data_IF_217603595030
#
_entry.id   IF_217603595030
#
_cell.length_a   1.000
_cell.length_b   1.000
_cell.length_c   1.000
_cell.angle_alpha   90.00
_cell.angle_beta   90.00
_cell.angle_gamma   90.00
#
_symmetry.space_group_name_H-M   'P 1'
#
loop_
_entity.id
_entity.type
_entity.pdbx_description
1 polymer ?
#
# COMPACT_ATOMS: atom_id res chain seq x y z
N UNK A 1 -25.06 -13.38 -19.57
CA UNK A 1 -23.82 -14.07 -18.47
C UNK A 1 -22.26 -13.15 -18.59
N UNK A 2 -21.69 -13.57 -19.71
CA UNK A 2 -20.27 -12.94 -19.88
C UNK A 2 -20.43 -11.19 -19.41
N UNK A 3 -21.21 -10.57 -20.46
CA UNK A 3 -21.62 -9.15 -19.96
C UNK A 3 -22.04 -8.62 -18.54
N UNK A 4 -22.79 -9.41 -18.02
CA UNK A 4 -22.88 -9.17 -16.98
C UNK A 4 -22.12 -8.88 -16.05
N UNK A 5 -21.59 -10.14 -15.42
CA UNK A 5 -20.25 -10.61 -14.90
C UNK A 5 -19.20 -9.60 -15.28
N UNK A 6 -18.41 -9.68 -16.58
CA UNK A 6 -17.79 -7.78 -16.76
C UNK A 6 -18.73 -6.47 -15.99
N UNK A 7 -19.77 -6.30 -16.11
CA UNK A 7 -20.53 -4.85 -15.93
C UNK A 7 -20.54 -4.63 -14.61
N UNK A 8 -20.66 -6.41 -13.63
CA UNK A 8 -20.47 -6.58 -12.10
C UNK A 8 -19.18 -6.06 -11.70
N UNK A 9 -18.07 -6.43 -11.94
CA UNK A 9 -16.63 -6.29 -11.83
C UNK A 9 -16.26 -4.87 -12.39
N UNK A 10 -16.73 -4.60 -13.27
CA UNK A 10 -16.75 -3.37 -13.42
C UNK A 10 -17.20 -1.90 -12.89
N UNK A 11 -18.01 -2.30 -12.17
CA UNK A 11 -19.16 -1.80 -10.70
C UNK A 11 -18.45 -1.76 -9.87
N UNK A 12 -18.16 -2.96 -9.11
CA UNK A 12 -17.13 -3.11 -7.89
C UNK A 12 -15.71 -2.59 -8.04
N UNK A 13 -15.21 -2.21 -8.89
CA UNK A 13 -13.50 -2.14 -9.00
C UNK A 13 -13.99 -0.61 -9.07
N UNK A 14 -14.99 0.42 -9.49
CA UNK A 14 -15.50 1.72 -9.29
C UNK A 14 -15.64 2.15 -7.79
N UNK A 15 -16.71 1.64 -7.46
CA UNK A 15 -16.98 1.42 -5.75
C UNK A 15 -15.34 1.29 -4.97
N UNK A 16 -14.84 0.55 -5.13
CA UNK A 16 -13.70 0.25 -4.77
C UNK A 16 -12.47 1.34 -4.35
N UNK A 17 -12.64 2.14 -5.79
CA UNK A 17 -11.47 3.09 -6.09
C UNK A 17 -11.92 4.34 -5.38
N UNK A 18 -13.96 4.53 -5.89
CA UNK A 18 -14.00 5.82 -4.97
C UNK A 18 -14.42 5.52 -3.95
N UNK A 19 -14.22 4.56 -2.93
CA UNK A 19 -13.71 4.42 -1.04
C UNK A 19 -12.34 4.78 -1.13
N UNK A 20 -11.85 4.17 -1.69
CA UNK A 20 -10.10 4.20 -1.12
C UNK A 20 -9.93 5.85 -1.28
N UNK A 21 -10.13 6.16 -2.70
CA UNK A 21 -9.82 7.52 -2.82
C UNK A 21 -10.11 8.55 -2.08
N UNK A 22 -11.70 8.52 -1.49
CA UNK A 22 -11.77 9.22 -0.30
C UNK A 22 -11.48 9.18 1.02
N UNK A 23 -10.55 7.94 1.59
CA UNK A 23 -10.28 7.78 2.16
C UNK A 23 -8.96 8.27 2.63
N UNK A 24 -8.65 9.23 4.12
CA UNK A 24 -7.48 10.32 4.16
C UNK A 24 -6.34 9.23 4.47
N UNK A 25 -6.23 8.30 4.98
CA UNK A 25 -5.20 7.27 4.91
C UNK A 25 -4.51 6.68 3.54
N UNK A 26 -3.39 6.59 4.13
CA UNK A 26 -2.85 5.68 2.82
C UNK A 26 -3.34 4.05 2.83
N UNK A 27 -4.04 3.86 1.91
CA UNK A 27 -4.52 2.38 1.48
C UNK A 27 -3.67 1.74 0.48
N UNK A 28 -2.69 0.55 0.33
CA UNK A 28 -2.00 -0.27 -0.44
C UNK A 28 -2.58 -1.76 -0.56
N UNK A 29 -2.07 -2.53 -1.46
CA UNK A 29 -2.48 -3.78 -1.87
C UNK A 29 -0.48 -4.07 -1.89
N UNK A 30 -0.35 -5.18 -1.06
CA UNK A 30 0.85 -5.84 -1.71
C UNK A 30 0.98 -7.16 -2.16
N UNK A 31 1.44 -7.41 -2.73
CA UNK A 31 1.69 -9.57 -2.83
C UNK A 31 3.14 -9.15 -2.63
N UNK A 32 2.57 -9.99 -1.06
CA UNK A 32 3.89 -10.88 -0.28
C UNK A 32 4.93 -11.95 -1.26
N UNK A 33 4.38 -12.59 -2.27
CA UNK A 33 4.67 -13.78 -2.90
C UNK A 33 5.35 -12.85 -4.10
N UNK A 34 5.02 -11.65 -4.82
CA UNK A 34 5.82 -11.05 -5.64
C UNK A 34 6.66 -10.21 -5.15
N UNK A 35 6.55 -9.68 -3.83
CA UNK A 35 7.00 -9.11 -3.15
C UNK A 35 7.09 -7.64 -4.11
N UNK A 36 5.54 -7.48 -4.25
CA UNK A 36 5.62 -6.15 -4.78
C UNK A 36 4.14 -5.32 -4.59
N UNK A 37 4.03 -3.85 -4.86
CA UNK A 37 2.71 -3.41 -4.46
C UNK A 37 2.22 -3.38 -6.01
N UNK A 38 1.06 -4.06 -5.94
CA UNK A 38 -0.19 -4.11 -6.77
C UNK A 38 -1.10 -2.47 -6.57
N UNK A 39 -1.17 -2.21 -5.50
CA UNK A 39 -2.00 -0.84 -5.51
C UNK A 39 -2.00 0.24 -4.11
N UNK A 40 -1.99 1.55 -4.57
CA UNK A 40 -1.82 2.71 -3.63
C UNK A 40 -2.85 3.53 -3.73
N UNK A 41 -3.29 3.94 -3.14
CA UNK A 41 -4.28 5.06 -2.94
C UNK A 41 -3.94 6.57 -3.45
N UNK A 42 -4.64 7.51 -3.59
CA UNK A 42 -4.29 8.62 -3.66
C UNK A 42 -3.89 9.51 -2.18
N UNK A 43 -4.47 8.67 -0.88
CA UNK A 43 -3.71 8.80 0.43
C UNK A 43 -2.47 8.75 -0.02
N UNK A 44 -1.12 8.32 -0.57
CA UNK A 44 0.02 8.24 -0.72
C UNK A 44 0.52 9.83 -1.04
N UNK A 45 -0.22 10.43 -1.67
CA UNK A 45 0.39 11.93 -2.09
C UNK A 45 0.18 12.74 -1.05
N UNK A 46 -1.18 12.39 -0.07
CA UNK A 46 -1.33 13.70 1.18
C UNK A 46 -0.61 12.96 2.31
N UNK A 47 -0.48 11.91 2.73
CA UNK A 47 0.47 11.23 3.84
C UNK A 47 1.93 11.49 3.67
N UNK A 48 2.95 10.99 2.45
CA UNK A 48 4.25 10.96 1.75
C UNK A 48 4.17 12.11 0.66
N UNK A 49 3.53 12.59 0.41
CA UNK A 49 4.21 14.14 -1.02
C UNK A 49 4.11 13.36 -2.68
N UNK A 50 4.23 12.18 -2.69
CA UNK A 50 4.34 11.98 -3.82
C UNK A 50 3.38 11.87 -5.09
N UNK A 51 3.98 12.46 -6.23
CA UNK A 51 2.88 12.91 -7.48
C UNK A 51 2.10 11.75 -7.87
N UNK A 52 1.67 11.45 -8.57
CA UNK A 52 1.21 10.35 -9.53
C UNK A 52 2.44 10.37 -10.62
N UNK A 53 3.17 10.93 -10.80
CA UNK A 53 4.38 11.09 -11.91
C UNK A 53 5.55 10.15 -11.07
N UNK A 54 5.50 10.47 -9.89
CA UNK A 54 6.55 10.03 -9.09
C UNK A 54 6.10 8.15 -8.53
N UNK A 55 4.90 8.53 -8.43
CA UNK A 55 4.60 6.68 -7.87
C UNK A 55 4.64 5.96 -9.07
N UNK A 56 4.21 6.30 -10.66
CA UNK A 56 4.05 5.62 -11.52
C UNK A 56 5.91 5.36 -12.00
N UNK A 57 6.49 6.01 -11.41
CA UNK A 57 8.17 5.98 -12.10
C UNK A 57 8.67 4.88 -10.74
N UNK A 58 8.34 4.84 -10.03
CA UNK A 58 8.59 3.75 -8.98
C UNK A 58 8.35 2.39 -8.68
N UNK A 59 6.90 2.28 -9.47
CA UNK A 59 5.94 1.24 -10.04
C UNK A 59 5.43 0.31 -8.51
N UNK A 60 6.56 -1.02 -9.05
CA UNK A 60 6.17 -1.94 -8.11
C UNK A 60 6.85 -2.09 -6.73
N UNK A 61 7.99 -1.53 -7.18
CA UNK A 61 8.67 -1.46 -5.62
C UNK A 61 8.15 -0.16 -4.68
N UNK A 62 7.25 0.61 -5.03
CA UNK A 62 6.77 1.90 -4.63
C UNK A 62 7.18 1.70 -2.51
N UNK A 63 6.14 1.19 -2.46
CA UNK A 63 6.24 0.76 -0.50
C UNK A 63 8.00 0.38 0.15
N UNK A 64 8.50 -0.77 -0.60
CA UNK A 64 9.31 -0.88 -0.34
C UNK A 64 10.53 -0.11 -0.56
N UNK A 65 10.86 0.92 -1.27
CA UNK A 65 11.64 1.64 -1.66
C UNK A 65 11.51 2.99 -1.02
N UNK A 66 10.19 3.39 0.40
CA UNK A 66 10.21 4.61 0.98
C UNK A 66 10.26 3.93 2.31
N UNK A 67 10.89 2.95 3.06
CA UNK A 67 10.67 1.96 4.13
C UNK A 67 12.46 2.84 4.29
N UNK A 68 12.29 3.29 5.82
CA UNK A 68 14.20 3.84 6.11
C UNK A 68 15.03 2.39 6.25
N UNK A 69 15.97 2.39 5.54
CA UNK A 69 17.19 1.73 5.77
C UNK A 69 17.21 0.67 7.11
N UNK A 70 16.76 1.33 8.01
CA UNK A 70 16.73 0.58 9.31
C UNK A 70 15.86 0.36 9.84
N UNK A 71 15.03 0.04 9.01
CA UNK A 71 13.80 -0.20 9.34
C UNK A 71 13.72 -1.42 8.13
N UNK A 72 14.10 -1.50 7.54
CA UNK A 72 13.84 -2.71 6.68
C UNK A 72 14.37 -4.34 6.85
N UNK A 73 14.83 -4.76 8.07
CA UNK A 73 15.49 -5.72 8.51
C UNK A 73 14.09 -5.91 9.38
N UNK A 74 13.31 -5.43 9.71
CA UNK A 74 11.91 -5.21 10.85
C UNK A 74 10.83 -5.92 10.20
N UNK A 75 10.73 -5.05 8.87
CA UNK A 75 9.72 -4.96 7.52
C UNK A 75 9.75 -6.12 7.14
N UNK A 76 10.79 -6.58 6.44
CA UNK A 76 10.81 -8.26 6.03
C UNK A 76 10.72 -9.23 7.22
N UNK A 77 10.68 -8.88 8.46
CA UNK A 77 10.32 -9.98 9.59
C UNK A 77 8.92 -9.89 9.83
N UNK A 78 8.55 -9.17 9.92
CA UNK A 78 6.78 -8.66 9.01
C UNK A 78 6.07 -9.56 8.17
N UNK A 79 6.75 -9.19 7.49
CA UNK A 79 5.95 -9.86 5.76
C UNK A 79 5.85 -10.93 6.51
N UNK A 80 7.24 -11.63 6.86
CA UNK A 80 7.08 -13.55 7.23
C UNK A 80 6.49 -14.01 8.32
N UNK A 81 6.26 -12.92 8.98
CA UNK A 81 4.81 -13.34 10.04
C UNK A 81 3.47 -13.18 9.26
N UNK A 82 3.61 -11.98 8.57
CA UNK A 82 2.27 -11.97 8.12
C UNK A 82 1.28 -12.94 7.37
N UNK A 83 2.52 -13.65 6.74
CA UNK A 83 2.69 -14.69 5.56
C UNK A 83 1.24 -16.14 6.41
N UNK A 84 2.06 -16.02 8.04
CA UNK A 84 1.16 -16.91 9.07
C UNK A 84 -0.31 -16.52 9.68
N UNK A 85 -0.29 -15.32 9.35
CA UNK A 85 -1.97 -14.96 10.04
C UNK A 85 -3.01 -15.46 9.59
N UNK A 86 -3.94 -15.50 10.48
CA UNK A 86 -4.96 -15.40 9.78
C UNK A 86 -5.94 -14.34 8.95
N UNK A 87 -6.50 -14.82 8.21
CA UNK A 87 -7.21 -13.69 7.78
C UNK A 87 -8.21 -12.46 8.48
N UNK A 88 -8.20 -13.05 9.63
CA UNK A 88 -9.16 -11.99 10.49
C UNK A 88 -7.45 -11.70 11.62
N UNK A 89 -6.57 -11.37 11.63
CA UNK A 89 -5.90 -10.94 12.23
C UNK A 89 -5.31 -9.70 11.91
N UNK A 90 -4.70 -8.71 12.09
CA UNK A 90 -4.17 -7.39 12.28
C UNK A 90 -2.95 -7.69 12.67
N UNK A 91 -1.85 -7.31 11.94
CA UNK A 91 -0.15 -6.70 12.29
C UNK A 91 -0.52 -5.66 12.31
N UNK A 92 -0.27 -4.95 13.71
CA UNK A 92 0.09 -3.58 13.73
C UNK A 92 0.89 -3.17 14.14
N UNK A 93 1.68 -2.35 13.42
CA UNK A 93 3.35 -1.64 13.42
C UNK A 93 3.37 -0.41 12.97
N UNK A 94 4.96 0.12 13.17
CA UNK A 94 5.08 1.19 13.34
C UNK A 94 6.77 1.85 12.52
N UNK A 95 6.70 1.90 11.35
CA UNK A 95 8.09 1.97 10.39
C UNK A 95 7.97 3.53 9.64
N UNK A 96 9.52 3.94 9.55
CA UNK A 96 10.06 5.61 9.22
C UNK A 96 9.73 5.47 7.33
N UNK A 97 8.75 5.86 7.10
CA UNK A 97 8.37 6.41 5.32
C UNK A 97 9.27 7.70 4.92
N UNK A 98 9.86 7.54 3.94
CA UNK A 98 10.46 8.85 3.28
C UNK A 98 9.31 9.48 3.06
N UNK A 99 9.40 10.83 3.06
CA UNK A 99 8.40 11.75 2.37
C UNK A 99 9.02 12.27 1.35
N UNK A 100 8.07 13.27 0.24
CA UNK A 100 8.71 13.31 -1.18
C UNK A 100 9.91 14.15 -0.90
N UNK A 101 9.68 15.07 0.36
CA UNK A 101 10.98 16.58 0.96
C UNK A 101 11.85 15.47 1.01
N UNK A 102 12.27 14.46 1.18
CA UNK A 102 13.40 13.34 1.82
C UNK A 102 13.40 12.88 3.32
N UNK A 103 12.61 14.27 3.78
CA UNK A 103 12.45 13.60 5.44
C UNK A 103 11.94 12.21 5.47
N UNK A 104 12.17 11.96 6.75
CA UNK A 104 11.32 10.48 7.26
C UNK A 104 10.02 10.72 8.52
N UNK A 105 9.21 10.03 8.09
CA UNK A 105 7.74 10.07 8.37
C UNK A 105 7.46 8.69 9.42
N UNK A 106 7.14 9.11 10.72
CA UNK A 106 7.00 7.52 11.56
C UNK A 106 5.33 7.09 10.92
N UNK A 107 4.91 6.04 10.03
CA UNK A 107 3.40 5.57 9.99
C UNK A 107 3.15 4.59 10.45
N UNK A 108 2.35 4.37 11.22
CA UNK A 108 1.49 3.50 11.65
C UNK A 108 0.71 2.81 10.91
N UNK A 109 1.04 1.49 10.60
CA UNK A 109 0.92 0.56 9.49
C UNK A 109 -0.55 -0.82 10.24
N UNK A 110 -1.70 -0.96 9.69
CA UNK A 110 -2.71 -2.17 9.97
C UNK A 110 -2.66 -2.82 8.60
N UNK A 111 -2.12 -3.95 8.75
CA UNK A 111 -1.94 -4.57 7.85
C UNK A 111 -2.52 -5.47 7.80
#
# INVERSE_FOLDING_TARGET
DRKQAEAALAHSRRQFEKIAGTTPDLVYVFDLIEERNIYVNEGIQRVLGYSQAQIAALGSSLIGSLIHPDDIPGAIAGNQRFRNLDDREVYDHELRMRHASGEYRWLRCRD
#
